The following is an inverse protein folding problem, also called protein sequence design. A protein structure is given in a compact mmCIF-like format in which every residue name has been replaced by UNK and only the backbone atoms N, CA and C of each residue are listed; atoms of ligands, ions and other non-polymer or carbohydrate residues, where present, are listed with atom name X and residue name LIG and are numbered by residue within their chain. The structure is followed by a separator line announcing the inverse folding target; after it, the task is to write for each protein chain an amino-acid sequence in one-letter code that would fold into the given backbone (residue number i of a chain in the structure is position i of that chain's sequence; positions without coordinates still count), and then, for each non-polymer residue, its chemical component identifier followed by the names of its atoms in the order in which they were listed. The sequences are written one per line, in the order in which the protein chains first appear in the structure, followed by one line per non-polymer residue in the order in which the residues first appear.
data_IF_917760402076
#
_entry.id   IF_917760402076
#
_cell.length_a   1.000
_cell.length_b   1.000
_cell.length_c   1.000
_cell.angle_alpha   90.00
_cell.angle_beta   90.00
_cell.angle_gamma   90.00
#
_symmetry.space_group_name_H-M   'P 1'
#
loop_
_entity.id
_entity.type
_entity.pdbx_description
1 polymer ?
#
# COMPACT_ATOMS: atom_id res chain seq x y z
N UNK A 1 -2.64 -2.19 6.41
CA UNK A 1 -3.94 -1.88 6.05
C UNK A 1 -4.72 -2.70 5.88
N UNK A 2 -5.80 -2.51 6.37
CA UNK A 2 -6.41 -4.01 6.59
C UNK A 2 -7.90 -3.54 5.99
N UNK A 3 -8.63 -4.08 5.09
CA UNK A 3 -10.14 -3.52 4.31
C UNK A 3 -10.95 -4.98 4.87
N UNK A 4 -11.82 -4.47 5.24
CA UNK A 4 -13.24 -5.04 5.86
C UNK A 4 -14.31 -4.89 4.82
N UNK A 5 -14.51 -6.32 3.89
CA UNK A 5 -15.16 -6.17 2.86
C UNK A 5 -17.06 -6.42 3.25
N UNK A 6 -16.86 -7.16 4.73
CA UNK A 6 -18.07 -8.06 5.00
C UNK A 6 -17.85 -8.13 6.49
N UNK A 7 -19.00 -7.35 7.44
CA UNK A 7 -19.20 -7.20 8.91
C UNK A 7 -18.70 -8.66 9.39
N UNK A 8 -18.91 -9.95 8.33
CA UNK A 8 -18.97 -11.33 9.42
C UNK A 8 -17.18 -11.57 9.11
N UNK A 9 -16.36 -10.92 8.36
CA UNK A 9 -14.77 -10.89 8.03
C UNK A 9 -14.28 -10.64 9.06
N UNK A 10 -14.94 -8.88 9.77
CA UNK A 10 -14.32 -8.15 10.64
C UNK A 10 -14.77 -8.74 11.71
N UNK A 11 -15.36 -9.96 12.03
CA UNK A 11 -16.18 -10.15 13.77
C UNK A 11 -14.79 -10.06 14.41
N UNK A 12 -13.67 -11.13 14.09
CA UNK A 12 -12.62 -10.97 14.86
C UNK A 12 -11.98 -9.48 15.69
N UNK A 13 -12.00 -9.04 14.47
CA UNK A 13 -11.01 -7.54 14.47
C UNK A 13 -12.07 -6.91 15.96
N UNK A 14 -13.43 -7.22 15.14
CA UNK A 14 -14.34 -6.02 16.22
C UNK A 14 -14.67 -6.24 17.57
N UNK A 15 -14.26 -7.93 17.65
CA UNK A 15 -14.07 -8.47 19.13
C UNK A 15 -12.35 -7.69 20.02
N UNK A 16 -11.23 -7.68 18.83
CA UNK A 16 -9.93 -7.18 19.38
C UNK A 16 -10.68 -6.05 19.77
N UNK A 17 -10.78 -5.25 19.12
CA UNK A 17 -10.98 -3.92 19.37
C UNK A 17 -11.83 -3.44 20.30
N UNK A 18 -12.84 -4.30 20.80
CA UNK A 18 -13.99 -4.10 21.91
C UNK A 18 -13.43 -4.45 23.02
N UNK A 19 -12.23 -3.65 23.58
CA UNK A 19 -11.81 -3.74 24.58
C UNK A 19 -10.63 -2.45 25.25
N UNK A 20 -10.74 -2.27 26.28
CA UNK A 20 -10.57 -0.87 26.86
C UNK A 20 -8.98 -1.06 26.93
N UNK A 21 -8.49 -2.12 27.40
CA UNK A 21 -7.11 -3.02 27.73
C UNK A 21 -6.16 -2.52 26.37
N UNK A 22 -6.72 -3.48 25.30
CA UNK A 22 -6.13 -3.63 23.97
C UNK A 22 -6.31 -2.47 23.36
N UNK A 23 -6.89 -1.28 23.60
CA UNK A 23 -6.99 -0.04 22.88
C UNK A 23 -5.98 0.88 23.77
N UNK A 24 -5.43 0.67 24.93
CA UNK A 24 -4.66 1.58 25.77
C UNK A 24 -2.95 0.20 25.24
N UNK A 25 -3.04 -0.61 24.79
CA UNK A 25 -2.08 -1.02 24.17
C UNK A 25 -1.56 -0.87 22.81
N UNK A 26 -2.66 -0.47 22.24
CA UNK A 26 -2.59 0.36 20.60
C UNK A 26 -1.68 1.22 20.76
N UNK A 27 -2.40 2.31 21.46
CA UNK A 27 -1.91 3.75 21.36
C UNK A 27 -0.44 3.92 22.81
N UNK A 28 -0.04 3.26 23.20
CA UNK A 28 0.76 2.62 23.51
C UNK A 28 1.87 2.43 22.74
N UNK A 29 1.56 1.91 21.75
CA UNK A 29 2.51 1.34 20.77
C UNK A 29 2.64 2.70 19.58
N UNK A 30 1.54 3.14 19.46
CA UNK A 30 1.56 4.42 18.66
C UNK A 30 2.43 5.67 19.01
N UNK A 31 2.68 5.48 20.18
CA UNK A 31 3.23 6.66 20.66
C UNK A 31 4.58 6.13 20.82
N UNK A 32 5.15 4.95 21.36
CA UNK A 32 6.52 4.32 21.79
C UNK A 32 7.29 3.74 20.25
N UNK A 33 6.00 3.36 19.42
CA UNK A 33 6.73 2.98 18.34
C UNK A 33 6.90 1.57 18.49
N UNK A 34 7.30 0.70 19.30
CA UNK A 34 7.67 -0.83 20.06
C UNK A 34 8.29 -0.87 21.36
N UNK A 35 7.16 -1.38 22.18
CA UNK A 35 7.30 -2.05 23.63
C UNK A 35 7.60 -3.21 24.06
N UNK A 36 8.72 -3.54 24.71
CA UNK A 36 8.75 -5.27 25.31
C UNK A 36 7.13 -5.18 26.20
N UNK A 37 7.48 -6.53 26.74
CA UNK A 37 5.96 -7.30 27.58
C UNK A 37 5.88 -6.56 28.55
N UNK A 38 6.99 -6.45 30.00
CA UNK A 38 7.14 -5.93 31.16
C UNK A 38 7.27 -4.48 30.90
N UNK A 39 7.37 -3.49 29.93
CA UNK A 39 7.08 -2.31 30.02
C UNK A 39 5.72 -1.94 29.54
N UNK A 40 5.14 -2.89 28.53
CA UNK A 40 3.55 -2.59 28.58
C UNK A 40 2.75 -3.15 29.96
N UNK A 41 3.02 -4.32 30.66
CA UNK A 41 2.76 -4.55 31.88
C UNK A 41 2.76 -3.16 32.70
N UNK A 42 3.78 -3.20 32.88
CA UNK A 42 4.36 -1.98 33.64
C UNK A 42 3.39 -0.67 33.89
N UNK A 43 3.30 -0.11 32.53
CA UNK A 43 2.40 1.25 32.05
C UNK A 43 1.09 0.89 32.34
N UNK A 44 0.31 -0.25 31.63
CA UNK A 44 -0.82 -0.58 32.12
C UNK A 44 -1.59 -1.23 33.26
N UNK A 45 -0.48 -1.41 33.96
CA UNK A 45 -1.00 -1.96 35.69
C UNK A 45 -1.41 -3.40 35.62
N UNK A 46 -1.02 -4.02 34.77
CA UNK A 46 -1.77 -6.04 34.92
C UNK A 46 -0.40 -6.77 34.78
N UNK A 47 -0.68 -7.93 35.45
CA UNK A 47 0.39 -8.59 35.42
C UNK A 47 0.82 -9.44 33.68
N UNK A 48 1.89 -9.83 33.38
CA UNK A 48 2.43 -10.21 32.15
C UNK A 48 1.46 -11.39 31.53
N UNK A 49 0.96 -12.14 32.47
CA UNK A 49 0.07 -13.67 31.95
C UNK A 49 -1.50 -13.08 31.30
N UNK A 50 -2.24 -11.61 32.28
CA UNK A 50 -2.94 -10.89 31.82
C UNK A 50 -2.81 -10.54 30.15
N UNK A 51 -1.32 -9.56 30.10
CA UNK A 51 -0.94 -9.15 29.31
C UNK A 51 -0.81 -9.88 27.56
N UNK A 52 -0.46 -11.35 28.01
CA UNK A 52 -0.01 -12.34 26.97
C UNK A 52 -1.37 -12.43 26.10
N UNK A 53 -2.22 -13.03 27.16
CA UNK A 53 -3.87 -12.62 26.80
C UNK A 53 -4.02 -11.86 25.85
N UNK A 54 -4.42 -10.52 25.97
CA UNK A 54 -4.93 -9.04 25.00
C UNK A 54 -3.47 -9.40 23.86
N UNK A 55 -2.35 -9.41 24.40
CA UNK A 55 -1.27 -9.33 22.97
C UNK A 55 -1.82 -10.49 21.84
N UNK A 56 -2.06 -11.65 21.83
CA UNK A 56 -2.18 -12.90 21.73
C UNK A 56 -3.55 -12.57 20.85
N UNK A 57 -4.57 -12.31 21.11
CA UNK A 57 -5.83 -11.61 20.53
C UNK A 57 -5.23 -10.63 19.28
N UNK A 58 -4.35 -9.42 19.59
CA UNK A 58 -4.35 -8.62 18.51
C UNK A 58 -3.42 -8.83 17.83
N UNK A 59 -2.45 -10.13 18.14
CA UNK A 59 -1.54 -11.05 17.35
C UNK A 59 -2.28 -11.86 16.15
N UNK A 60 -3.04 -12.23 16.23
CA UNK A 60 -4.40 -13.15 15.97
C UNK A 60 -4.96 -12.56 14.42
N UNK A 61 -5.39 -11.37 14.91
CA UNK A 61 -6.15 -9.97 14.30
C UNK A 61 -4.75 -9.46 13.47
N UNK A 62 -3.64 -9.69 13.15
CA UNK A 62 -2.80 -9.16 12.43
C UNK A 62 -2.75 -7.63 12.85
N UNK A 63 -3.10 -6.77 14.27
CA UNK A 63 -3.01 -5.50 14.71
C UNK A 63 -1.29 -5.24 15.17
N UNK A 64 -1.13 -6.16 15.72
CA UNK A 64 0.36 -6.33 16.83
C UNK A 64 1.16 -7.20 16.12
N UNK A 65 2.75 -7.56 15.88
CA UNK A 65 3.30 -8.28 15.86
C UNK A 65 4.41 -8.28 16.96
N UNK A 66 4.56 -9.62 17.15
CA UNK A 66 5.13 -10.15 18.34
C UNK A 66 7.12 -10.21 17.76
N UNK A 67 8.52 -10.16 18.07
CA UNK A 67 9.30 -10.11 17.87
C UNK A 67 10.67 -10.80 19.23
N UNK A 68 11.37 -11.45 18.51
CA UNK A 68 12.45 -12.04 19.70
C UNK A 68 13.44 -10.80 19.75
N UNK A 69 13.93 -10.48 21.08
CA UNK A 69 14.92 -9.40 20.91
C UNK A 69 16.36 -10.31 20.94
N UNK A 70 16.96 -9.78 19.89
CA UNK A 70 18.67 -10.48 19.14
C UNK A 70 19.39 -10.05 19.71
N UNK A 71 19.15 -8.78 20.88
CA UNK A 71 20.39 -8.24 21.28
C UNK A 71 21.11 -8.50 22.53
N UNK A 72 21.13 -9.56 22.82
CA UNK A 72 21.60 -10.09 24.07
C UNK A 72 21.12 -10.35 25.79
N UNK A 73 20.53 -9.45 25.80
CA UNK A 73 20.03 -9.47 27.12
C UNK A 73 18.50 -10.25 27.60
N UNK A 74 18.62 -11.60 27.45
CA UNK A 74 17.52 -11.92 27.85
C UNK A 74 16.36 -12.37 26.20
N UNK A 75 15.57 -13.36 26.84
CA UNK A 75 14.61 -13.98 25.60
C UNK A 75 13.05 -12.49 25.93
N UNK A 76 13.41 -11.50 25.84
CA UNK A 76 12.29 -10.12 25.87
C UNK A 76 11.23 -10.52 24.25
N UNK A 77 10.54 -10.70 24.72
CA UNK A 77 8.80 -10.27 23.15
C UNK A 77 9.18 -8.96 22.89
N UNK A 78 9.53 -8.37 22.08
CA UNK A 78 8.81 -6.41 21.49
C UNK A 78 7.47 -6.80 20.72
N UNK A 79 6.65 -5.76 21.21
CA UNK A 79 5.55 -5.79 20.42
C UNK A 79 5.60 -4.39 19.67
N UNK A 80 5.36 -4.35 18.31
CA UNK A 80 5.26 -3.44 17.26
C UNK A 80 3.98 -3.04 16.86
N UNK A 81 3.22 -2.02 16.37
CA UNK A 81 1.90 -1.98 15.72
C UNK A 81 2.58 -2.35 14.27
N UNK A 82 1.58 -3.58 13.79
CA UNK A 82 1.50 -4.19 12.24
C UNK A 82 1.02 -3.13 11.62
N UNK A 83 -0.67 -2.94 11.57
CA UNK A 83 -1.71 -1.97 10.93
C UNK A 83 -2.17 -0.59 11.66
N UNK A 84 -1.23 0.35 10.43
CA UNK A 84 -1.63 1.29 10.86
C UNK A 84 -3.57 2.29 10.32
N UNK A 85 -3.62 1.33 9.46
CA UNK A 85 -5.26 1.91 9.03
C UNK A 85 -6.62 0.55 8.95
N UNK A 86 -7.22 0.56 9.61
CA UNK A 86 -8.41 -0.50 8.94
C UNK A 86 -9.98 0.50 8.42
N UNK A 87 -10.02 -0.01 7.03
CA UNK A 87 -11.43 0.19 6.29
C UNK A 87 -12.33 -0.91 6.36
N UNK A 88 -13.96 0.03 6.51
CA UNK A 88 -14.70 -1.48 7.01
C UNK A 88 -15.86 -0.59 6.19
N UNK A 89 -15.85 -1.86 4.95
CA UNK A 89 -17.67 -1.15 4.64
C UNK A 89 -18.56 -1.64 4.98
N UNK A 90 -19.57 -0.64 5.58
CA UNK A 90 -20.80 -1.07 6.09
C UNK A 90 -21.58 -1.55 4.97
N UNK A 91 -21.52 -1.51 3.78
CA UNK A 91 -22.79 -1.93 2.58
C UNK A 91 -22.56 -3.23 2.35
N UNK A 92 -23.36 -3.90 2.34
CA UNK A 92 -23.19 -5.28 2.03
C UNK A 92 -23.67 -5.38 0.58
N UNK A 93 -22.52 -6.07 0.04
CA UNK A 93 -22.74 -6.13 -1.57
C UNK A 93 -24.04 -6.64 -2.03
N UNK A 94 -24.61 -5.84 -2.78
CA UNK A 94 -26.16 -5.95 -3.86
C UNK A 94 -26.10 -7.75 -4.21
N UNK A 95 -25.19 -8.19 -4.47
CA UNK A 95 -25.01 -9.14 -5.52
C UNK A 95 -23.99 -10.14 -4.64
N UNK A 96 -24.15 -11.40 -5.35
CA UNK A 96 -22.82 -12.05 -4.76
C UNK A 96 -21.55 -11.77 -6.05
N UNK A 97 -20.91 -11.16 -5.79
CA UNK A 97 -19.79 -11.14 -6.83
C UNK A 97 -18.63 -11.66 -6.44
N UNK A 98 -17.89 -11.72 -7.66
CA UNK A 98 -17.04 -13.03 -8.02
C UNK A 98 -16.16 -11.89 -7.79
N UNK A 99 -14.74 -12.43 -7.64
CA UNK A 99 -12.96 -11.76 -7.83
C UNK A 99 -12.20 -12.31 -8.25
N UNK A 100 -11.37 -11.57 -9.29
CA UNK A 100 -10.23 -11.87 -9.77
C UNK A 100 -9.36 -11.24 -9.35
N UNK A 101 -7.89 -11.52 -8.69
CA UNK A 101 -7.16 -11.09 -8.18
C UNK A 101 -5.75 -11.42 -9.10
N UNK A 102 -5.20 -9.68 -9.42
CA UNK A 102 -3.60 -10.36 -9.83
C UNK A 102 -2.76 -9.27 -9.48
N UNK A 103 -1.51 -9.10 -8.93
CA UNK A 103 -0.27 -8.97 -8.34
C UNK A 103 0.67 -8.46 -9.56
N UNK A 104 0.78 -6.63 -10.01
CA UNK A 104 1.65 -6.11 -10.84
C UNK A 104 3.04 -5.89 -10.21
N UNK A 105 4.30 -6.84 -10.25
CA UNK A 105 5.34 -6.16 -10.17
C UNK A 105 5.60 -5.03 -10.55
N UNK A 106 6.50 -4.09 -9.38
CA UNK A 106 7.20 -2.85 -9.53
C UNK A 106 7.76 -2.69 -11.08
N UNK A 107 8.42 -3.50 -11.35
CA UNK A 107 9.13 -3.34 -12.48
C UNK A 107 8.40 -4.09 -13.99
N UNK A 108 7.14 -4.14 -13.92
CA UNK A 108 6.13 -4.85 -15.20
C UNK A 108 5.41 -3.95 -15.44
N UNK A 109 5.80 -2.63 -15.90
CA UNK A 109 4.90 -1.22 -16.40
C UNK A 109 5.11 -1.48 -17.88
N UNK A 110 4.70 -1.60 -19.08
CA UNK A 110 4.21 -1.59 -20.42
C UNK A 110 5.11 -0.19 -21.00
N UNK A 111 4.51 1.07 -20.39
CA UNK A 111 5.19 2.31 -20.89
C UNK A 111 5.25 3.10 -19.26
N UNK A 112 6.61 4.05 -19.93
CA UNK A 112 6.87 5.34 -18.84
C UNK A 112 7.36 6.36 -19.63
N UNK A 113 7.59 7.22 -19.40
CA UNK A 113 8.36 8.94 -18.86
C UNK A 113 8.94 9.29 -18.08
N UNK A 114 9.68 9.36 -17.55
CA UNK A 114 9.88 9.71 -16.19
C UNK A 114 11.29 10.51 -16.34
N UNK A 115 11.79 11.39 -15.37
CA UNK A 115 12.85 12.19 -15.44
C UNK A 115 13.39 12.11 -13.67
N UNK A 116 14.62 12.28 -13.73
CA UNK A 116 15.67 12.53 -12.85
C UNK A 116 15.05 13.82 -11.62
N UNK A 117 15.06 13.43 -10.82
CA UNK A 117 15.75 12.49 -9.63
C UNK A 117 15.13 10.50 -10.29
N UNK A 118 15.45 9.57 -10.60
CA UNK A 118 15.23 8.59 -10.81
C UNK A 118 16.20 7.71 -10.70
N UNK A 119 15.15 6.02 -10.50
CA UNK A 119 15.83 4.80 -10.78
C UNK A 119 15.02 3.73 -10.03
N UNK A 120 15.97 2.47 -10.32
CA UNK A 120 15.43 1.40 -10.00
C UNK A 120 16.18 0.33 -8.90
N UNK A 121 15.53 -0.24 -8.11
CA UNK A 121 16.39 -1.44 -7.63
C UNK A 121 15.41 -3.06 -7.76
N UNK A 122 16.50 -3.97 -7.59
CA UNK A 122 16.26 -5.48 -6.71
C UNK A 122 16.17 -5.54 -5.62
N UNK A 123 15.91 -6.56 -4.71
CA UNK A 123 15.84 -6.83 -3.56
C UNK A 123 17.23 -7.04 -3.27
N UNK A 124 18.67 -6.99 -4.09
CA UNK A 124 19.87 -7.07 -3.91
C UNK A 124 21.12 -6.01 -4.65
N UNK A 125 20.54 -5.49 -5.31
CA UNK A 125 21.66 -4.09 -6.23
C UNK A 125 20.63 -2.64 -7.08
N UNK A 126 21.30 -2.21 -7.24
CA UNK A 126 20.37 -1.02 -7.79
C UNK A 126 20.47 -1.60 -9.43
N UNK A 127 19.33 -1.02 -10.29
CA UNK A 127 19.73 -1.12 -11.65
C UNK A 127 20.33 -0.43 -12.56
N UNK A 128 21.56 -0.38 -12.81
CA UNK A 128 21.96 0.63 -13.36
C UNK A 128 22.94 1.71 -12.71
N UNK A 129 22.39 2.73 -13.12
CA UNK A 129 23.12 3.74 -12.18
C UNK A 129 21.56 5.07 -12.22
N UNK A 130 21.71 5.54 -11.71
CA UNK A 130 20.78 6.26 -10.55
C UNK A 130 20.54 7.97 -12.00
N UNK A 131 20.08 8.10 -11.64
CA UNK A 131 19.28 9.81 -12.74
C UNK A 131 19.52 9.19 -13.95
N UNK A 132 20.07 8.15 -14.30
CA UNK A 132 19.78 7.59 -15.66
C UNK A 132 18.63 7.14 -16.68
N UNK A 133 17.63 7.57 -16.96
CA UNK A 133 15.94 7.02 -17.31
C UNK A 133 16.22 5.84 -18.47
N UNK A 134 17.54 6.00 -19.18
CA UNK A 134 17.47 4.58 -20.42
C UNK A 134 17.46 3.65 -19.67
N UNK A 135 17.74 3.49 -18.64
CA UNK A 135 17.82 2.27 -17.41
C UNK A 135 16.46 1.80 -17.39
N UNK A 136 15.58 2.51 -17.35
CA UNK A 136 13.88 2.13 -17.30
C UNK A 136 13.45 1.09 -18.36
N UNK A 137 14.31 1.36 -19.51
CA UNK A 137 14.14 -0.11 -20.57
C UNK A 137 15.47 -1.35 -20.15
N UNK A 138 15.87 -1.26 -19.40
CA UNK A 138 16.75 -2.36 -18.94
C UNK A 138 16.58 -3.69 -18.51
N UNK A 139 16.58 -4.66 -18.98
CA UNK A 139 16.14 -6.33 -19.12
C UNK A 139 15.51 -6.50 -17.78
N UNK A 140 16.46 -6.41 -16.48
CA UNK A 140 16.42 -6.39 -15.28
C UNK A 140 15.29 -5.48 -14.74
N UNK A 141 15.04 -4.19 -15.27
CA UNK A 141 13.64 -4.11 -14.42
C UNK A 141 12.28 -5.15 -14.54
N UNK A 142 12.40 -6.03 -14.92
CA UNK A 142 11.18 -6.96 -14.41
C UNK A 142 11.29 -7.55 -13.12
N UNK A 143 12.45 -7.41 -12.50
CA UNK A 143 13.27 -7.86 -11.19
C UNK A 143 13.52 -6.55 -9.91
N UNK A 144 12.91 -5.27 -10.70
CA UNK A 144 12.93 -4.08 -9.74
C UNK A 144 11.54 -4.08 -8.83
N UNK A 145 11.79 -4.48 -7.68
CA UNK A 145 11.05 -4.43 -5.96
C UNK A 145 11.08 -2.64 -5.82
N UNK A 146 12.03 -1.69 -5.96
CA UNK A 146 11.19 -0.62 -6.29
C UNK A 146 11.57 0.62 -6.97
N UNK A 147 10.97 1.30 -8.15
CA UNK A 147 11.19 2.38 -9.01
C UNK A 147 10.71 4.22 -8.15
N UNK A 148 11.67 5.06 -8.71
CA UNK A 148 11.43 6.30 -8.06
C UNK A 148 11.70 7.52 -9.42
N UNK A 149 11.08 8.19 -9.73
CA UNK A 149 11.21 9.69 -10.50
C UNK A 149 10.37 10.88 -10.20
N UNK A 150 11.36 11.79 -10.55
CA UNK A 150 11.03 13.32 -10.08
C UNK A 150 9.38 13.89 -10.90
N UNK A 151 9.64 13.06 -11.57
CA UNK A 151 8.02 13.43 -12.06
C UNK A 151 7.94 12.73 -13.90
N UNK A 152 6.82 12.92 -14.86
CA UNK A 152 6.43 11.60 -15.18
C UNK A 152 5.21 10.61 -15.10
N UNK A 153 5.72 9.30 -15.73
CA UNK A 153 4.86 8.31 -15.28
C UNK A 153 5.29 7.15 -15.68
N UNK A 154 4.70 6.34 -14.77
CA UNK A 154 4.80 4.83 -15.51
C UNK A 154 3.15 4.03 -15.36
N UNK A 155 3.33 3.32 -16.47
CA UNK A 155 1.62 2.44 -16.88
C UNK A 155 1.88 1.02 -16.98
N UNK A 156 0.97 0.39 -16.12
CA UNK A 156 1.01 -1.15 -16.05
C UNK A 156 -0.65 -1.60 -16.64
N UNK A 157 -0.76 -2.56 -17.67
CA UNK A 157 -1.32 -2.81 -17.80
C UNK A 157 -1.92 -3.79 -17.05
N UNK A 158 -3.21 -4.15 -16.73
CA UNK A 158 -3.57 -4.69 -15.69
C UNK A 158 -4.75 -5.98 -17.08
N UNK A 159 -4.57 -7.29 -15.88
CA UNK A 159 -5.02 -8.59 -16.88
C UNK A 159 -6.42 -8.58 -16.61
N UNK A 160 -6.77 -9.02 -17.66
CA UNK A 160 -8.93 -9.00 -18.06
C UNK A 160 -9.31 -9.89 -18.36
N UNK A 161 -9.10 -10.84 -17.16
CA UNK A 161 -9.75 -12.80 -17.61
C UNK A 161 -11.21 -12.94 -17.45
N UNK A 162 -11.86 -11.77 -17.14
CA UNK A 162 -13.63 -11.96 -16.83
C UNK A 162 -14.19 -12.45 -17.86
N UNK A 163 -14.88 -13.16 -17.36
CA UNK A 163 -15.51 -14.32 -18.94
C UNK A 163 -16.84 -13.23 -19.17
N UNK A 164 -16.86 -13.89 -20.47
CA UNK A 164 -17.90 -12.60 -21.41
C UNK A 164 -18.83 -12.39 -21.14
N UNK A 165 -19.64 -13.39 -20.13
CA UNK A 165 -20.84 -12.69 -19.78
C UNK A 165 -21.28 -12.42 -18.88
N UNK A 166 -19.86 -11.79 -18.33
CA UNK A 166 -19.72 -10.92 -16.31
C UNK A 166 -19.72 -9.44 -16.82
N UNK A 167 -19.65 -8.47 -16.34
CA UNK A 167 -19.79 -7.11 -16.29
C UNK A 167 -18.70 -6.60 -14.64
N UNK A 168 -17.90 -5.49 -15.24
CA UNK A 168 -16.88 -5.35 -14.02
C UNK A 168 -17.40 -4.85 -12.81
N UNK A 169 -17.60 -4.93 -11.68
CA UNK A 169 -18.67 -4.37 -10.60
C UNK A 169 -17.49 -2.94 -9.94
N UNK A 170 -16.26 -3.26 -10.03
CA UNK A 170 -15.36 -2.53 -8.93
C UNK A 170 -13.99 -2.81 -9.49
N UNK A 171 -12.94 -2.14 -9.30
CA UNK A 171 -11.49 -2.38 -9.26
C UNK A 171 -11.01 -1.72 -8.32
N UNK A 172 -10.06 -2.45 -7.68
CA UNK A 172 -9.45 -2.19 -6.55
C UNK A 172 -8.02 -2.23 -6.61
N UNK A 173 -7.66 -1.11 -6.33
CA UNK A 173 -5.85 -1.24 -6.10
C UNK A 173 -5.02 -0.92 -4.86
N UNK A 174 -3.96 -1.36 -4.60
CA UNK A 174 -3.64 -0.85 -3.19
C UNK A 174 -1.81 -1.12 -3.69
N UNK A 175 -1.29 -0.18 -3.08
CA UNK A 175 0.10 0.01 -3.88
C UNK A 175 1.05 0.47 -2.60
N UNK A 176 2.15 0.82 -2.28
CA UNK A 176 2.79 1.17 -1.03
C UNK A 176 3.78 2.59 -2.14
N UNK A 177 2.99 3.84 -1.89
CA UNK A 177 3.27 5.55 -2.39
C UNK A 177 4.45 5.94 -1.54
N UNK A 178 4.62 6.84 -1.77
CA UNK A 178 5.72 8.14 -1.57
C UNK A 178 5.83 9.12 -2.48
N UNK A 179 6.52 10.01 -1.95
CA UNK A 179 6.81 11.32 -2.32
C UNK A 179 8.00 10.85 -3.46
N UNK A 180 9.04 11.53 -3.93
CA UNK A 180 10.17 11.14 -4.18
C UNK A 180 11.22 12.47 -4.34
N UNK A 181 12.01 12.91 -3.22
CA UNK A 181 13.26 14.02 -2.51
C UNK A 181 14.19 14.32 -2.74
N UNK A 182 14.89 14.64 -3.11
CA UNK A 182 16.71 15.18 -3.35
C UNK A 182 16.73 14.34 -2.05
N UNK A 183 17.31 13.05 -1.51
CA UNK A 183 17.26 13.08 -0.09
C UNK A 183 16.29 12.22 0.45
N UNK A 184 16.09 12.44 1.94
CA UNK A 184 14.88 11.97 2.40
C UNK A 184 14.21 13.07 3.46
N UNK A 185 12.64 13.26 2.95
CA UNK A 185 12.10 14.96 3.22
C UNK A 185 10.69 14.07 3.74
N UNK A 186 10.49 14.51 5.01
CA UNK A 186 8.95 13.59 6.13
C UNK A 186 7.92 14.85 4.94
N UNK A 187 8.52 16.53 4.75
CA UNK A 187 7.41 17.15 4.04
C UNK A 187 7.95 17.31 3.14
N UNK A 188 7.54 16.88 2.06
CA UNK A 188 7.29 16.86 0.60
C UNK A 188 6.65 16.67 -0.34
N UNK A 189 5.64 17.72 -0.60
CA UNK A 189 4.42 17.11 -0.87
C UNK A 189 4.35 16.96 -2.29
N UNK A 190 3.59 15.44 -2.98
CA UNK A 190 3.49 15.60 -4.37
C UNK A 190 2.28 15.15 -4.90
N UNK A 191 1.45 15.60 -5.81
CA UNK A 191 0.49 15.41 -6.25
C UNK A 191 0.72 14.11 -7.32
N UNK A 192 0.27 12.80 -6.85
CA UNK A 192 0.38 11.66 -7.72
C UNK A 192 -1.07 11.75 -7.92
N UNK A 193 -1.04 11.69 -9.87
CA UNK A 193 -2.39 11.47 -10.25
C UNK A 193 -2.34 10.17 -11.08
N UNK A 194 -3.84 9.44 -10.78
CA UNK A 194 -4.26 8.19 -11.19
C UNK A 194 -4.71 8.27 -12.28
N UNK A 195 -4.86 6.98 -13.44
CA UNK A 195 -5.67 7.01 -14.86
C UNK A 195 -5.34 5.31 -14.80
N UNK A 196 -7.34 5.56 -14.98
CA UNK A 196 -7.38 4.30 -16.30
C UNK A 196 -7.65 4.12 -17.38
N UNK A 197 -7.26 3.44 -18.11
CA UNK A 197 -7.10 3.56 -20.04
C UNK A 197 -7.15 6.02 -20.28
N UNK A 198 -6.29 5.93 -19.89
CA UNK A 198 -5.71 7.74 -19.98
C UNK A 198 -6.97 8.71 -19.51
N UNK A 199 -8.20 7.86 -18.75
CA UNK A 199 -9.14 8.79 -18.26
C UNK A 199 -8.54 9.03 -16.81
N UNK A 200 -8.12 10.43 -16.12
CA UNK A 200 -7.49 10.78 -14.83
C UNK A 200 -8.87 10.42 -14.32
N UNK A 201 -8.98 9.39 -13.02
CA UNK A 201 -9.76 8.62 -12.41
C UNK A 201 -9.32 9.28 -10.39
N UNK A 202 -8.35 10.56 -10.32
CA UNK A 202 -7.97 11.47 -9.59
C UNK A 202 -6.84 11.28 -9.52
N UNK A 203 -6.54 12.18 -7.89
CA UNK A 203 -5.34 12.86 -7.52
C UNK A 203 -5.36 12.56 -5.99
N UNK A 204 -4.34 12.03 -5.38
CA UNK A 204 -4.04 11.94 -4.23
C UNK A 204 -2.37 12.95 -4.03
N UNK A 205 -2.54 13.93 -2.86
CA UNK A 205 -1.08 14.47 -2.54
C UNK A 205 -0.43 13.54 -1.39
N UNK A 206 0.57 12.97 -1.91
CA UNK A 206 1.54 12.56 -0.71
C UNK A 206 1.89 13.41 0.11
N UNK A 207 2.26 13.26 0.99
CA UNK A 207 2.94 14.28 1.97
C UNK A 207 4.38 14.15 2.23
N UNK A 208 5.23 13.32 1.75
CA UNK A 208 6.43 13.29 1.92
C UNK A 208 7.29 11.76 1.52
N UNK A 209 8.42 11.92 1.31
CA UNK A 209 9.38 11.13 1.06
C UNK A 209 10.12 10.49 2.22
N UNK A 210 9.72 8.96 2.95
CA UNK A 210 9.74 9.07 4.50
C UNK A 210 11.27 8.05 4.48
N UNK A 211 12.03 8.84 5.59
CA UNK A 211 13.47 7.78 6.01
C UNK A 211 13.96 7.85 7.15
N UNK A 212 12.84 8.41 8.29
CA UNK A 212 13.14 8.76 9.56
C UNK A 212 13.31 7.42 9.98
N UNK A 213 13.16 6.38 9.82
CA UNK A 213 13.27 4.99 10.31
C UNK A 213 13.19 4.18 8.86
N UNK A 214 14.50 3.03 8.94
CA UNK A 214 14.34 2.16 8.04
C UNK A 214 12.55 1.09 7.57
N UNK A 215 12.52 1.11 6.39
CA UNK A 215 11.63 0.56 5.84
C UNK A 215 11.50 -1.39 6.31
N UNK A 216 10.13 -1.98 7.16
CA UNK A 216 10.42 -3.25 7.58
C UNK A 216 10.83 -4.33 6.41
N UNK A 217 10.73 -3.70 5.15
CA UNK A 217 11.24 -4.71 3.83
C UNK A 217 12.42 -4.44 3.53
N UNK A 218 12.80 -3.13 3.57
CA UNK A 218 14.10 -2.60 3.29
C UNK A 218 15.21 -3.23 3.30
N UNK A 219 15.90 -3.57 2.18
CA UNK A 219 16.88 -4.15 2.54
C UNK A 219 18.21 -4.00 3.01
N UNK A 220 19.35 -3.98 4.21
CA UNK A 220 20.51 -3.45 4.75
C UNK A 220 21.13 -3.15 3.87
N UNK A 221 21.74 -3.16 2.67
CA UNK A 221 22.21 -2.56 1.44
C UNK A 221 21.74 -1.42 1.30
N UNK A 222 20.69 -1.14 1.58
CA UNK A 222 19.91 0.28 0.67
C UNK A 222 20.69 1.55 1.67
N UNK A 223 20.46 2.35 1.14
CA UNK A 223 21.29 3.98 1.52
C UNK A 223 20.04 4.34 2.59
N UNK A 224 21.02 4.60 4.01
CA UNK A 224 20.22 5.50 5.31
C UNK A 224 19.32 6.32 5.37
N UNK A 225 19.64 7.78 4.17
CA UNK A 225 19.14 8.32 3.26
C UNK A 225 18.74 8.58 2.30
N UNK A 226 18.19 7.84 1.61
CA UNK A 226 17.50 7.21 0.34
C UNK A 226 15.59 6.70 0.94
N UNK A 227 15.05 6.91 0.32
CA UNK A 227 13.50 6.47 0.97
C UNK A 227 13.72 5.60 1.24
N UNK A 228 13.09 5.21 2.68
CA UNK A 228 12.80 3.90 3.30
C UNK A 228 11.49 3.08 3.25
N UNK A 229 10.46 4.08 2.56
CA UNK A 229 9.16 3.32 2.97
C UNK A 229 8.51 4.55 2.53
N UNK A 230 6.76 3.74 2.25
CA UNK A 230 5.50 4.72 1.62
C UNK A 230 4.43 4.60 2.67
N UNK A 231 3.17 5.05 2.22
CA UNK A 231 2.08 4.79 2.93
C UNK A 231 1.20 4.16 1.83
N UNK A 232 0.98 3.13 2.20
CA UNK A 232 -0.11 1.86 1.78
C UNK A 232 -1.44 2.72 1.43
N UNK A 233 -1.63 3.03 0.14
CA UNK A 233 -2.62 3.64 -0.33
C UNK A 233 -3.77 2.43 -1.34
N UNK A 234 -5.34 2.51 -1.54
CA UNK A 234 -6.39 2.12 -1.50
C UNK A 234 -7.23 2.57 -2.45
N UNK A 235 -7.00 2.46 -3.68
CA UNK A 235 -7.66 2.81 -4.57
C UNK A 235 -8.58 2.26 -5.05
N UNK A 236 -10.24 3.04 -4.79
CA UNK A 236 -11.39 1.81 -5.34
C UNK A 236 -11.70 3.13 -6.68
N UNK A 237 -12.44 2.59 -7.30
CA UNK A 237 -13.18 2.82 -8.94
C UNK A 237 -14.13 2.01 -8.49
N UNK A 238 -15.92 2.21 -8.54
CA UNK A 238 -17.18 1.59 -8.18
C UNK A 238 -18.21 2.36 -8.96
N UNK A 239 -19.24 1.89 -8.91
CA UNK A 239 -20.49 2.42 -9.04
C UNK A 239 -20.70 4.22 -8.50
N UNK A 240 -20.73 4.56 -7.50
CA UNK A 240 -20.32 5.59 -6.96
C UNK A 240 -19.46 6.49 -7.20
N UNK A 241 -18.29 6.60 -7.65
CA UNK A 241 -17.17 6.96 -7.75
C UNK A 241 -15.54 6.69 -7.88
N UNK A 242 -14.72 7.57 -7.60
CA UNK A 242 -13.26 7.20 -7.66
C UNK A 242 -12.86 7.03 -5.62
N UNK A 243 -12.19 6.34 -5.04
CA UNK A 243 -12.53 6.33 -3.70
C UNK A 243 -10.60 6.34 -3.31
N UNK A 244 -10.00 6.98 -2.75
CA UNK A 244 -8.88 6.44 -1.75
C UNK A 244 -8.62 6.18 -0.48
N UNK A 245 -8.33 5.04 0.31
CA UNK A 245 -8.60 4.82 1.41
C UNK A 245 -10.11 5.07 2.17
N UNK A 246 -10.87 5.55 1.52
CA UNK A 246 -12.63 5.63 1.47
C UNK A 246 -13.18 7.06 1.62
N UNK A 247 -11.90 7.71 0.88
CA UNK A 247 -12.31 9.24 0.68
C UNK A 247 -12.47 9.10 -0.87
N UNK A 248 -13.69 10.04 -1.11
CA UNK A 248 -14.23 10.47 -2.66
C UNK A 248 -12.55 11.07 -3.25
N UNK A 249 -12.11 10.96 -4.27
CA UNK A 249 -11.32 11.82 -4.88
C UNK A 249 -11.56 12.25 -6.31
N UNK A 250 -13.04 11.30 -6.72
CA UNK A 250 -13.14 11.51 -8.42
C UNK A 250 -14.75 11.16 -8.47
N UNK A 251 -15.38 11.58 -8.90
CA UNK A 251 -16.95 11.42 -9.44
C UNK A 251 -16.57 10.09 -11.02
N UNK A 252 -15.62 10.21 -11.06
CA UNK A 252 -15.61 8.81 -12.33
C UNK A 252 -15.76 7.31 -11.68
N UNK A 253 -16.60 7.06 -12.50
CA UNK A 253 -17.71 5.44 -12.09
C UNK A 253 -16.74 4.59 -13.25
N UNK A 254 -16.92 3.09 -12.80
CA UNK A 254 -16.29 2.17 -13.21
C UNK A 254 -17.20 2.03 -14.57
N UNK A 255 -18.70 2.92 -14.83
CA UNK A 255 -19.46 2.89 -15.98
C UNK A 255 -18.73 3.94 -17.11
N UNK A 256 -18.50 4.99 -16.40
CA UNK A 256 -17.02 5.58 -17.54
C UNK A 256 -16.30 4.86 -18.51
N UNK A 257 -15.88 3.85 -18.62
CA UNK A 257 -14.90 2.70 -19.34
C UNK A 257 -15.48 2.04 -20.21
N UNK A 258 -16.72 1.89 -19.87
CA UNK A 258 -17.32 0.58 -20.80
C UNK A 258 -16.37 -0.53 -20.79
N UNK A 259 -16.16 -0.97 -20.19
CA UNK A 259 -15.06 -2.21 -19.87
C UNK A 259 -16.20 -3.50 -20.43
N UNK A 260 -15.86 -4.38 -20.81
CA UNK A 260 -15.96 -6.09 -21.69
C UNK A 260 -14.69 -6.81 -21.10
N UNK A 261 -14.78 -8.16 -21.09
CA UNK A 261 -13.78 -9.20 -20.94
C UNK A 261 -12.68 -9.06 -22.34
N UNK A 262 -12.94 -7.88 -23.14
CA UNK A 262 -11.93 -7.67 -24.27
C UNK A 262 -11.26 -6.44 -24.25
N UNK A 263 -11.23 -6.03 -23.24
CA UNK A 263 -10.89 -4.46 -23.22
C UNK A 263 -9.20 -4.84 -22.58
N UNK A 264 -8.82 -3.90 -22.86
CA UNK A 264 -7.31 -3.72 -22.34
C UNK A 264 -7.08 -2.44 -20.90
N UNK A 265 -6.81 -2.94 -20.07
CA UNK A 265 -7.16 -1.66 -18.85
C UNK A 265 -5.48 -1.57 -18.51
N UNK A 266 -5.64 -0.14 -18.75
CA UNK A 266 -3.92 0.39 -18.16
C UNK A 266 -4.07 0.90 -17.37
N UNK A 267 -3.74 1.08 -15.96
CA UNK A 267 -3.43 2.03 -14.74
C UNK A 267 -1.86 2.58 -15.07
N UNK A 268 -2.35 4.41 -14.99
CA UNK A 268 -0.99 5.01 -15.02
C UNK A 268 -1.31 5.73 -13.53
N UNK A 269 0.29 5.65 -13.16
CA UNK A 269 0.44 6.75 -11.66
C UNK A 269 1.44 7.74 -12.03
N UNK A 270 1.31 8.86 -12.45
CA UNK A 270 1.98 9.99 -12.83
C UNK A 270 2.20 11.48 -11.76
N UNK A 271 3.90 11.80 -12.25
CA UNK A 271 3.37 13.18 -11.65
C UNK A 271 2.95 14.38 -12.40
N UNK A 272 2.02 14.85 -12.87
CA UNK A 272 2.38 15.71 -14.12
C UNK A 272 3.13 17.03 -13.53
N UNK A 273 3.45 17.52 -15.07
CA UNK A 273 4.36 18.90 -14.55
C UNK A 273 3.49 19.97 -14.25
N UNK A 274 2.53 20.26 -14.69
CA UNK A 274 1.21 21.14 -14.19
C UNK A 274 0.72 20.71 -12.61
N UNK A 275 1.37 19.69 -12.45
CA UNK A 275 0.50 19.78 -10.71
C UNK A 275 0.91 20.83 -9.90
N UNK A 276 0.34 21.20 -8.89
CA UNK A 276 0.45 22.23 -8.03
C UNK A 276 1.36 21.73 -7.12
N UNK A 277 2.08 20.37 -6.53
CA UNK A 277 3.21 20.15 -6.14
C UNK A 277 3.87 18.84 -7.13
N UNK A 278 5.10 19.25 -7.83
CA UNK A 278 5.49 18.28 -8.18
C UNK A 278 6.97 17.46 -7.77
N UNK A 279 6.53 16.60 -6.41
CA UNK A 279 7.46 16.21 -5.61
C UNK A 279 7.66 14.82 -5.64
N UNK A 280 7.42 14.35 -7.14
CA UNK A 280 7.84 12.88 -7.58
C UNK A 280 6.71 11.70 -6.83
N UNK A 281 7.50 10.90 -7.03
CA UNK A 281 6.68 9.07 -7.14
C UNK A 281 8.00 8.29 -6.74
N UNK A 282 7.39 7.19 -5.39
CA UNK A 282 7.87 6.25 -5.02
C UNK A 282 6.86 5.29 -5.17
N UNK A 283 7.44 4.19 -5.84
CA UNK A 283 6.68 2.80 -5.18
C UNK A 283 7.33 1.61 -5.47
N UNK A 284 7.00 1.25 -4.12
CA UNK A 284 7.30 -0.13 -3.28
C UNK A 284 6.69 -1.02 -3.95
N UNK A 285 7.75 -2.31 -3.95
CA UNK A 285 7.38 -3.60 -3.83
C UNK A 285 7.94 -4.38 -2.61
N UNK A 286 7.96 -5.67 -3.19
CA UNK A 286 7.56 -7.01 -1.80
C UNK A 286 9.06 -6.12 -1.54
N UNK A 287 9.87 -6.88 -1.24
CA UNK A 287 11.27 -6.27 -0.66
C UNK A 287 11.42 -4.37 -0.43
N UNK A 288 10.72 -4.09 -0.28
CA UNK A 288 11.01 -2.48 0.00
C UNK A 288 10.12 -2.11 0.92
N UNK A 289 9.67 -0.82 1.63
CA UNK A 289 8.89 -0.41 2.73
C UNK A 289 8.44 -0.86 3.67
N UNK A 290 7.35 -0.96 4.17
CA UNK A 290 6.60 -1.66 5.16
C UNK A 290 5.64 -3.13 5.15
N UNK A 291 5.14 -2.68 3.21
CA UNK A 291 3.89 -4.00 3.58
C UNK A 291 4.25 -4.97 2.97
N UNK A 292 5.40 -5.17 2.33
CA UNK A 292 5.97 -6.32 1.56
C UNK A 292 4.78 -6.93 0.53
N UNK A 293 4.53 -6.04 -0.39
CA UNK A 293 3.71 -6.09 -1.22
C UNK A 293 4.09 -5.71 -2.71
N UNK A 294 3.53 -6.48 -4.29
CA UNK A 294 3.54 -5.20 -5.17
C UNK A 294 2.26 -4.60 -5.19
N UNK A 295 2.25 -4.15 -6.52
CA UNK A 295 1.03 -3.40 -6.97
C UNK A 295 -0.34 -4.22 -7.24
N UNK A 296 -1.19 -4.81 -5.85
CA UNK A 296 -2.34 -5.48 -5.78
C UNK A 296 -3.15 -5.13 -6.89
N UNK A 297 -4.33 -5.76 -7.25
CA UNK A 297 -5.39 -5.46 -7.93
C UNK A 297 -6.26 -6.47 -7.76
N UNK A 298 -7.37 -6.04 -7.48
CA UNK A 298 -8.78 -6.66 -7.39
C UNK A 298 -9.64 -6.37 -8.20
N UNK A 299 -10.40 -7.23 -9.08
CA UNK A 299 -11.54 -6.72 -10.04
C UNK A 299 -12.72 -7.26 -9.56
N UNK A 300 -13.87 -7.05 -8.83
CA UNK A 300 -15.14 -7.43 -8.76
C UNK A 300 -15.58 -7.31 -10.31
N UNK A 301 -17.10 -8.77 -10.34
CA UNK A 301 -17.38 -8.21 -11.34
C UNK A 301 -19.07 -10.02 -10.63
N UNK A 302 -20.17 -9.18 -12.03
CA UNK A 302 -21.40 -9.90 -11.89
C UNK A 302 -21.63 -10.30 -13.51
N UNK A 303 -22.66 -11.12 -13.15
CA UNK A 303 -23.59 -11.73 -14.05
C UNK A 303 -23.93 -10.21 -15.16
N UNK A 304 -24.07 -10.15 -16.37
CA UNK A 304 -24.70 -8.85 -17.61
C UNK A 304 -26.42 -9.81 -17.20
N UNK A 305 -27.15 -8.47 -16.46
CA UNK A 305 -28.51 -8.35 -15.86
C UNK A 305 -28.80 -8.62 -17.75
N UNK A 306 -29.76 -9.52 -17.99
CA UNK A 306 -30.60 -9.18 -19.38
C UNK A 306 -31.87 -8.24 -19.57
#
# INVERSE_FOLDING_TARGET
MLHITSLDDGLDIFKALGSDVRIEIIKLLIENKEMNMNELAAKLNITNGALTGHIKKLEACGIVNTSNDSSGHGNQKICTLHLDKILIDLDAPEEAQNVYNAELQVGHYCNYEVYPTCGLATASHLIGEVDDTRYFAHPDRYNADILWFSKGFVEYEIPNFIPGSQKITQILISAELSSEAPGINNVWPSDISFYLNDVCIGTWRSPGDFGDVRGIFTPDWWFPNWNQYGLLKMLVINKKGTFIDGLQISDVTIRDFNLDYRSSMKLRMAVNDNAEHVGGLTIFGKSFGNYGQDIKVSINYAPIEE
#
